data_IF_174319372757
#
_entry.id   IF_174319372757
#
_cell.length_a   1.000
_cell.length_b   1.000
_cell.length_c   1.000
_cell.angle_alpha   90.00
_cell.angle_beta   90.00
_cell.angle_gamma   90.00
#
_symmetry.space_group_name_H-M   'P 1'
#
loop_
_entity.id
_entity.type
_entity.pdbx_description
1 polymer ?
#
# COMPACT_ATOMS: atom_id res chain seq x y z
N UNK A 1 -4.68 -27.14 -30.20
CA UNK A 1 -3.09 -26.15 -30.79
C UNK A 1 -3.07 -25.16 -29.31
N UNK A 2 -1.74 -25.60 -28.84
CA UNK A 2 -1.52 -24.48 -27.72
C UNK A 2 -2.50 -22.96 -28.27
N UNK A 3 -3.13 -22.11 -27.27
CA UNK A 3 -2.99 -21.03 -28.07
C UNK A 3 -1.93 -20.06 -28.00
N UNK A 4 -1.42 -19.09 -28.76
CA UNK A 4 -0.30 -18.17 -28.53
C UNK A 4 -0.79 -17.29 -28.14
N UNK A 5 0.23 -17.37 -26.44
CA UNK A 5 -0.11 -16.17 -25.21
C UNK A 5 -0.30 -14.73 -26.21
N UNK A 6 -0.73 -14.01 -26.06
CA UNK A 6 0.10 -12.66 -26.56
C UNK A 6 1.23 -12.18 -26.22
N UNK A 7 1.83 -12.00 -26.53
CA UNK A 7 3.86 -11.78 -26.65
C UNK A 7 4.25 -10.42 -25.43
N UNK A 8 3.26 -9.53 -25.36
CA UNK A 8 2.85 -8.22 -25.15
C UNK A 8 3.83 -8.03 -23.95
N UNK A 9 5.02 -6.88 -24.31
CA UNK A 9 6.05 -6.35 -23.34
C UNK A 9 5.22 -5.79 -22.04
N UNK A 10 5.04 -6.20 -21.12
CA UNK A 10 4.77 -5.21 -19.89
C UNK A 10 5.74 -4.51 -19.11
N UNK A 11 6.05 -3.16 -19.10
CA UNK A 11 7.04 -2.62 -18.52
C UNK A 11 6.69 -1.70 -17.24
N UNK A 12 7.38 -2.14 -16.03
CA UNK A 12 6.92 -1.52 -14.92
C UNK A 12 7.93 -0.73 -14.18
N UNK A 13 7.27 0.79 -14.10
CA UNK A 13 8.13 1.60 -13.53
C UNK A 13 8.44 2.03 -12.33
N UNK A 14 9.15 2.03 -11.62
CA UNK A 14 9.68 1.81 -10.00
C UNK A 14 9.88 0.70 -9.80
N UNK A 15 10.67 0.06 -8.89
CA UNK A 15 11.52 -1.65 -8.16
C UNK A 15 10.88 -1.51 -6.72
N UNK A 16 9.58 -0.88 -6.34
CA UNK A 16 9.36 -0.62 -5.10
C UNK A 16 8.31 -2.03 -4.53
N UNK A 17 8.31 -2.22 -3.49
CA UNK A 17 7.13 -3.10 -3.68
C UNK A 17 5.86 -3.65 -4.37
N UNK A 18 5.34 -2.27 -4.57
CA UNK A 18 3.70 -2.47 -5.54
C UNK A 18 4.52 -3.19 -7.20
N UNK A 19 5.86 -2.72 -7.26
CA UNK A 19 6.19 -3.54 -8.86
C UNK A 19 6.90 -4.18 -9.34
N UNK A 20 7.92 -5.01 -7.33
CA UNK A 20 8.03 -5.67 -7.96
C UNK A 20 6.98 -7.11 -7.17
N UNK A 21 6.08 -6.79 -6.59
CA UNK A 21 5.23 -8.08 -6.09
C UNK A 21 4.09 -8.02 -7.91
N UNK A 22 4.23 -7.17 -8.00
CA UNK A 22 3.57 -7.21 -9.66
C UNK A 22 3.73 -7.91 -10.61
N UNK A 23 5.28 -7.34 -10.92
CA UNK A 23 6.34 -7.82 -11.83
C UNK A 23 6.28 -9.42 -11.71
N UNK A 24 6.45 -9.86 -10.67
CA UNK A 24 6.78 -11.46 -10.00
C UNK A 24 5.17 -11.91 -10.22
N UNK A 25 4.23 -11.99 -9.71
CA UNK A 25 2.64 -12.13 -10.18
C UNK A 25 3.10 -12.17 -11.34
N UNK A 26 2.67 -10.96 -12.79
CA UNK A 26 3.00 -11.18 -14.17
C UNK A 26 3.80 -12.75 -14.77
N UNK A 27 4.95 -12.53 -14.06
CA UNK A 27 6.03 -13.25 -14.56
C UNK A 27 5.39 -15.24 -14.52
N UNK A 28 4.74 -14.92 -13.07
CA UNK A 28 4.29 -16.58 -12.77
C UNK A 28 2.94 -17.04 -13.63
N UNK A 29 2.10 -15.64 -14.46
CA UNK A 29 1.32 -16.18 -15.22
C UNK A 29 2.15 -16.18 -16.38
N UNK A 30 3.18 -16.25 -17.14
CA UNK A 30 3.77 -16.45 -17.70
C UNK A 30 3.87 -15.65 -19.06
N UNK A 31 3.82 -14.07 -18.38
CA UNK A 31 3.77 -12.94 -19.02
C UNK A 31 5.23 -12.38 -18.85
N UNK A 32 5.92 -11.27 -20.05
CA UNK A 32 6.86 -10.39 -20.34
C UNK A 32 7.16 -9.56 -19.34
N UNK A 33 7.30 -9.16 -17.98
CA UNK A 33 7.44 -8.15 -17.40
C UNK A 33 8.63 -7.84 -16.97
N UNK A 34 9.13 -6.34 -17.25
CA UNK A 34 10.60 -5.39 -16.98
C UNK A 34 10.06 -4.30 -16.18
N UNK A 35 11.08 -4.21 -15.34
CA UNK A 35 11.27 -3.49 -14.17
C UNK A 35 12.20 -2.22 -14.64
N UNK A 36 11.87 -1.00 -14.79
CA UNK A 36 12.65 0.19 -14.82
C UNK A 36 12.97 0.69 -13.39
N UNK A 37 13.71 1.00 -13.14
CA UNK A 37 14.02 1.48 -11.83
C UNK A 37 15.78 2.10 -11.55
N UNK A 38 15.59 2.66 -10.82
CA UNK A 38 17.32 3.26 -10.23
C UNK A 38 16.99 2.84 -8.57
N UNK A 39 17.74 1.91 -8.09
CA UNK A 39 18.02 1.46 -6.98
C UNK A 39 18.38 3.01 -6.41
N UNK A 40 17.79 2.70 -4.69
CA UNK A 40 17.78 4.16 -3.88
C UNK A 40 19.07 4.40 -3.51
N UNK A 41 20.10 4.99 -3.98
CA UNK A 41 21.23 5.84 -3.62
C UNK A 41 21.67 6.16 -2.44
N UNK A 42 20.85 6.22 -1.34
CA UNK A 42 21.20 6.16 -0.14
C UNK A 42 20.11 5.62 0.95
N UNK A 43 20.47 5.39 2.71
CA UNK A 43 19.65 5.25 3.18
C UNK A 43 18.64 5.90 3.50
N UNK A 44 17.37 5.26 3.92
CA UNK A 44 16.19 5.64 4.45
C UNK A 44 15.71 4.50 5.11
N UNK A 45 15.31 5.29 6.57
CA UNK A 45 14.69 3.98 7.54
C UNK A 45 13.06 4.40 7.50
N UNK A 46 12.45 3.40 7.77
CA UNK A 46 10.55 3.13 8.03
C UNK A 46 10.75 1.79 9.17
N UNK A 47 9.90 2.27 9.93
CA UNK A 47 8.92 1.17 10.30
C UNK A 47 8.12 0.39 9.79
N UNK A 48 8.31 -1.28 9.69
CA UNK A 48 7.48 -2.20 9.18
C UNK A 48 6.57 -2.98 9.86
N UNK A 49 5.32 -2.95 9.79
CA UNK A 49 4.48 -4.25 10.81
C UNK A 49 5.07 -5.65 10.51
N UNK A 50 4.66 -6.42 10.83
CA UNK A 50 4.91 -7.72 10.66
C UNK A 50 4.14 -8.67 9.91
N UNK A 51 2.95 -7.76 9.58
CA UNK A 51 2.30 -8.57 8.50
C UNK A 51 2.75 -8.40 7.16
N UNK A 52 3.81 -7.57 6.24
CA UNK A 52 4.37 -7.75 5.29
C UNK A 52 5.22 -9.07 5.10
N UNK A 53 5.68 -9.34 6.03
CA UNK A 53 6.55 -10.78 6.31
C UNK A 53 5.66 -11.74 5.80
N UNK A 54 4.58 -12.11 6.04
CA UNK A 54 3.66 -13.23 5.45
C UNK A 54 4.17 -13.54 4.02
N UNK A 55 3.74 -12.15 3.43
CA UNK A 55 3.57 -12.36 1.97
C UNK A 55 5.29 -12.25 1.39
N UNK A 56 6.28 -11.57 2.20
CA UNK A 56 7.45 -11.98 1.45
C UNK A 56 7.99 -13.60 1.87
N UNK A 57 7.72 -14.06 2.61
CA UNK A 57 7.89 -15.52 2.46
C UNK A 57 7.50 -15.92 1.94
N UNK A 58 5.83 -16.02 1.42
CA UNK A 58 5.26 -16.62 0.72
C UNK A 58 5.67 -16.25 -0.72
N UNK A 59 6.18 -14.88 -0.72
CA UNK A 59 6.64 -15.29 -2.61
C UNK A 59 8.23 -15.91 -2.24
N UNK A 60 8.67 -16.47 -1.18
CA UNK A 60 10.12 -16.85 -1.30
C UNK A 60 11.01 -15.33 -1.53
N UNK A 61 11.15 -15.13 -0.64
CA UNK A 61 11.70 -13.73 -0.88
C UNK A 61 12.98 -13.63 0.71
N UNK A 62 14.05 -15.00 0.06
CA UNK A 62 14.62 -14.75 1.51
C UNK A 62 15.60 -13.74 1.73
N UNK A 63 16.11 -13.04 0.25
CA UNK A 63 17.45 -12.02 0.20
C UNK A 63 16.70 -10.80 1.34
N UNK A 64 15.27 -10.60 0.91
CA UNK A 64 14.71 -9.16 1.61
C UNK A 64 14.40 -9.44 2.61
N UNK A 65 13.68 -10.75 3.27
CA UNK A 65 13.35 -11.04 4.55
C UNK A 65 14.70 -10.94 5.59
N UNK A 66 16.31 -11.42 5.18
CA UNK A 66 17.44 -11.35 5.72
C UNK A 66 17.74 -9.85 5.75
N UNK A 67 17.05 -9.05 4.66
CA UNK A 67 17.18 -7.91 5.40
C UNK A 67 16.60 -6.83 5.79
N UNK A 68 15.57 -7.69 6.49
CA UNK A 68 15.18 -6.87 7.99
C UNK A 68 16.01 -6.58 8.77
N UNK A 69 15.87 -5.13 10.07
CA UNK A 69 16.54 -5.11 10.59
C UNK A 69 15.90 -5.24 11.59
N UNK A 70 16.12 -5.21 13.20
CA UNK A 70 15.88 -5.94 14.56
C UNK A 70 14.18 -5.27 14.55
N UNK A 71 13.32 -6.54 15.03
CA UNK A 71 11.75 -6.41 15.38
C UNK A 71 12.14 -5.53 16.65
N UNK A 72 11.86 -4.11 17.03
CA UNK A 72 11.72 -3.16 18.01
C UNK A 72 10.05 -3.89 18.24
N UNK A 73 9.87 -2.76 19.91
CA UNK A 73 8.79 -2.32 20.55
C UNK A 73 8.24 -1.14 19.85
N UNK A 74 7.06 -0.66 19.22
CA UNK A 74 6.95 0.27 19.07
C UNK A 74 6.08 1.32 20.53
N UNK A 75 7.07 2.26 21.01
CA UNK A 75 6.53 2.80 22.16
C UNK A 75 5.46 4.21 21.05
N UNK A 76 4.29 4.21 22.23
CA UNK A 76 3.37 5.53 21.50
C UNK A 76 3.39 6.53 22.54
N UNK A 77 3.31 7.64 22.45
CA UNK A 77 2.67 8.59 23.22
C UNK A 77 1.70 9.62 23.16
N UNK A 78 0.70 9.20 23.39
CA UNK A 78 -0.63 9.65 22.20
C UNK A 78 -1.70 10.08 23.20
N UNK A 79 -2.81 11.68 22.99
CA UNK A 79 -3.27 11.76 24.19
C UNK A 79 -2.92 11.53 25.64
N UNK A 80 -1.51 12.21 25.99
CA UNK A 80 -1.08 11.92 27.23
C UNK A 80 -0.97 10.51 28.03
N UNK A 81 -1.12 9.52 27.32
CA UNK A 81 -0.91 8.47 27.48
C UNK A 81 0.49 7.75 26.95
N UNK A 82 1.25 7.23 27.43
CA UNK A 82 2.01 6.11 27.05
C UNK A 82 1.85 4.89 27.25
N UNK A 83 2.10 4.39 25.84
CA UNK A 83 1.85 2.48 25.74
C UNK A 83 3.02 2.23 24.87
N UNK A 84 2.62 0.89 25.23
CA UNK A 84 3.61 0.00 23.56
C UNK A 84 2.55 -1.16 23.19
N UNK A 85 2.05 -0.40 22.04
CA UNK A 85 0.70 -1.00 21.33
C UNK A 85 0.93 -1.79 20.45
N UNK A 86 2.25 -2.04 19.34
CA UNK A 86 2.54 -2.79 18.72
C UNK A 86 4.45 -2.82 18.47
N UNK A 87 4.98 -3.82 17.66
CA UNK A 87 5.74 -4.17 17.16
C UNK A 87 6.27 -4.03 15.50
N UNK A 88 7.60 -3.46 15.18
CA UNK A 88 8.05 -3.58 13.97
C UNK A 88 9.36 -3.26 13.38
N UNK A 89 9.40 -3.98 12.35
CA UNK A 89 10.96 -4.31 12.06
C UNK A 89 11.42 -2.40 11.75
N UNK A 90 12.52 -2.30 12.19
CA UNK A 90 13.30 -1.31 11.27
C UNK A 90 13.78 -1.62 10.15
N UNK A 91 13.81 -1.03 8.91
CA UNK A 91 14.06 -1.18 7.41
C UNK A 91 15.03 0.16 6.84
N UNK A 92 16.13 -0.72 6.93
CA UNK A 92 16.74 0.41 5.76
C UNK A 92 16.31 -0.04 4.54
N UNK A 93 15.50 0.91 3.69
CA UNK A 93 15.29 0.99 2.85
C UNK A 93 15.79 0.42 1.79
N UNK A 94 17.41 1.45 1.32
CA UNK A 94 18.19 0.60 0.97
C UNK A 94 18.59 -0.62 0.69
N UNK A 95 19.27 -1.16 1.57
CA UNK A 95 19.22 -2.55 1.65
C UNK A 95 18.05 -3.62 1.11
N UNK A 96 17.18 -2.96 1.63
CA UNK A 96 15.28 -3.50 1.26
C UNK A 96 15.13 -3.85 0.40
N UNK A 97 15.49 -2.63 -0.61
CA UNK A 97 14.64 -2.25 -2.05
C UNK A 97 16.24 -3.11 -3.02
N UNK A 98 17.57 -2.84 -2.85
CA UNK A 98 17.56 -3.90 -3.38
C UNK A 98 17.91 -4.85 -3.30
N UNK A 99 17.53 -5.62 -2.00
CA UNK A 99 17.29 -7.26 -1.50
C UNK A 99 16.09 -7.44 -2.35
N UNK A 100 15.13 -7.06 -2.66
CA UNK A 100 13.96 -6.93 -2.93
C UNK A 100 13.84 -7.15 -4.59
N UNK A 101 14.54 -6.31 -5.48
CA UNK A 101 15.45 -6.39 -6.52
C UNK A 101 15.76 -7.70 -7.22
N UNK A 102 16.83 -8.21 -6.13
CA UNK A 102 17.60 -9.50 -6.25
C UNK A 102 16.52 -10.96 -6.90
N UNK A 103 15.67 -10.85 -5.39
CA UNK A 103 15.03 -11.56 -5.32
C UNK A 103 14.06 -11.73 -6.37
N UNK A 104 13.54 -10.60 -7.04
CA UNK A 104 12.90 -10.48 -8.02
C UNK A 104 13.19 -11.21 -9.23
N UNK A 105 14.61 -10.46 -9.54
CA UNK A 105 15.32 -11.31 -10.42
C UNK A 105 15.32 -12.54 -10.75
N UNK A 106 15.68 -13.45 -9.43
CA UNK A 106 15.95 -14.76 -9.18
C UNK A 106 15.04 -15.40 -9.47
N UNK A 107 13.42 -15.12 -9.47
CA UNK A 107 12.20 -15.27 -10.06
C UNK A 107 11.99 -14.87 -11.72
N UNK A 108 13.08 -14.17 -12.44
CA UNK A 108 12.95 -14.32 -13.40
C UNK A 108 12.13 -13.13 -14.04
N UNK A 109 11.91 -12.16 -13.54
CA UNK A 109 11.81 -10.77 -14.01
C UNK A 109 12.95 -10.29 -14.18
N UNK A 110 13.22 -9.08 -15.71
CA UNK A 110 14.27 -8.21 -16.08
C UNK A 110 14.13 -6.79 -15.32
N UNK A 111 15.12 -6.84 -15.22
CA UNK A 111 15.24 -5.64 -13.75
C UNK A 111 16.17 -4.80 -15.39
N UNK A 112 15.91 -3.57 -15.48
CA UNK A 112 16.73 -2.47 -16.10
C UNK A 112 17.00 -1.29 -14.55
N UNK A 113 18.40 -1.18 -14.78
CA UNK A 113 18.74 -0.25 -14.12
C UNK A 113 19.30 1.04 -14.72
N UNK A 114 18.10 2.20 -14.43
CA UNK A 114 17.39 3.53 -14.71
C UNK A 114 16.98 4.00 -14.42
N UNK A 115 17.34 5.39 -14.79
CA UNK A 115 16.03 6.72 -14.40
C UNK A 115 14.98 6.94 -15.41
N UNK A 116 13.82 6.82 -15.89
CA UNK A 116 13.05 7.15 -16.20
C UNK A 116 12.96 8.84 -16.87
N UNK A 117 13.76 9.21 -17.65
CA UNK A 117 12.95 10.68 -18.10
C UNK A 117 11.84 10.50 -18.83
N UNK A 118 11.41 9.90 -19.58
CA UNK A 118 10.33 10.45 -20.34
C UNK A 118 9.31 8.93 -20.91
N UNK A 119 7.81 9.25 -21.15
CA UNK A 119 6.81 8.39 -21.51
C UNK A 119 6.05 9.12 -21.81
N UNK A 120 5.99 8.38 -23.65
CA UNK A 120 4.88 8.85 -24.52
C UNK A 120 4.09 7.75 -24.84
N UNK A 121 2.83 8.24 -25.21
CA UNK A 121 2.05 6.76 -25.80
C UNK A 121 2.33 6.86 -27.22
N UNK A 122 2.32 6.28 -28.18
CA UNK A 122 2.54 6.35 -29.14
C UNK A 122 1.11 5.82 -30.35
N UNK A 123 1.02 6.12 -30.96
CA UNK A 123 -0.09 5.07 -32.10
C UNK A 123 -0.41 3.67 -31.06
N UNK A 124 0.20 2.83 -31.21
CA UNK A 124 -0.31 1.65 -30.84
C UNK A 124 0.48 1.39 -29.35
N UNK A 125 1.83 1.56 -29.16
CA UNK A 125 2.88 1.04 -27.99
C UNK A 125 3.13 2.45 -27.14
N UNK A 126 3.51 2.33 -26.06
CA UNK A 126 4.23 3.09 -25.43
C UNK A 126 5.88 2.93 -25.25
N UNK A 127 6.33 4.57 -25.33
CA UNK A 127 7.96 4.51 -25.41
C UNK A 127 8.35 4.74 -24.20
N UNK A 128 9.15 4.60 -23.79
CA UNK A 128 10.00 4.54 -21.83
C UNK A 128 11.41 5.20 -22.36
N UNK A 129 11.62 6.38 -22.24
CA UNK A 129 13.36 6.64 -22.32
C UNK A 129 13.74 6.90 -20.76
N UNK A 130 14.72 6.18 -20.83
CA UNK A 130 15.83 6.17 -19.71
C UNK A 130 16.95 5.86 -19.71
N UNK A 131 17.84 7.28 -19.73
CA UNK A 131 18.93 7.73 -19.85
C UNK A 131 18.89 8.14 -21.42
N UNK A 132 20.24 7.06 -22.26
CA UNK A 132 20.11 7.58 -24.01
C UNK A 132 19.30 6.65 -24.11
N UNK A 133 18.86 5.35 -23.42
CA UNK A 133 18.09 4.31 -24.10
C UNK A 133 16.47 4.16 -24.16
N UNK A 134 15.96 3.74 -24.78
CA UNK A 134 14.77 3.68 -25.26
C UNK A 134 13.75 2.50 -24.85
N UNK A 135 12.83 1.79 -24.63
CA UNK A 135 12.22 0.86 -24.62
C UNK A 135 10.67 1.24 -25.54
N UNK A 136 10.26 -0.06 -25.79
CA UNK A 136 8.74 -0.07 -26.06
C UNK A 136 8.32 -0.77 -25.02
N UNK A 137 6.80 -0.92 -24.48
CA UNK A 137 5.70 -1.58 -24.17
C UNK A 137 4.46 -1.83 -24.55
N UNK A 138 3.79 -2.98 -24.54
CA UNK A 138 2.05 -3.21 -24.88
C UNK A 138 1.40 -2.82 -24.14
N UNK A 139 2.40 -2.70 -22.54
CA UNK A 139 1.28 -2.45 -21.32
C UNK A 139 2.59 -1.73 -20.07
N UNK A 140 1.55 -0.88 -20.10
CA UNK A 140 2.79 0.08 -18.88
C UNK A 140 2.08 0.21 -17.44
N UNK A 141 2.91 -0.56 -16.52
CA UNK A 141 2.47 -0.27 -14.94
C UNK A 141 3.01 0.73 -14.09
N UNK A 142 2.57 2.10 -13.58
CA UNK A 142 3.26 3.05 -13.42
C UNK A 142 3.04 2.52 -11.80
N UNK A 143 4.87 2.46 -10.93
CA UNK A 143 4.97 2.24 -9.48
C UNK A 143 6.16 2.84 -9.38
N UNK A 144 5.93 4.26 -9.60
CA UNK A 144 7.22 5.19 -9.03
C UNK A 144 6.56 5.56 -7.74
N UNK A 145 5.13 5.34 -7.16
CA UNK A 145 5.19 5.61 -5.90
C UNK A 145 4.55 7.47 -5.78
N UNK A 146 4.68 8.06 -5.11
CA UNK A 146 4.26 9.32 -4.45
C UNK A 146 4.89 10.40 -6.16
N UNK A 147 5.84 10.01 -6.88
CA UNK A 147 6.57 10.46 -7.97
C UNK A 147 5.61 10.45 -9.02
N UNK A 148 4.98 9.59 -9.07
CA UNK A 148 3.84 8.63 -10.23
C UNK A 148 3.23 9.86 -10.80
N UNK A 149 3.04 10.01 -12.14
CA UNK A 149 2.79 11.17 -13.56
C UNK A 149 1.88 10.49 -13.90
N UNK A 150 1.91 9.15 -14.44
CA UNK A 150 0.70 9.05 -15.67
C UNK A 150 -0.39 9.06 -15.08
N UNK A 151 -1.10 8.84 -14.24
CA UNK A 151 -2.51 8.77 -13.97
C UNK A 151 -2.63 10.19 -13.63
N UNK A 152 -2.08 11.06 -13.12
CA UNK A 152 -2.16 12.63 -13.14
C UNK A 152 -2.45 13.12 -14.49
N UNK A 153 -1.37 12.87 -15.23
CA UNK A 153 -1.26 13.54 -16.62
C UNK A 153 -2.74 13.51 -17.38
N UNK A 154 -3.59 12.23 -17.42
CA UNK A 154 -3.82 11.42 -18.54
C UNK A 154 -5.54 11.94 -18.35
N UNK A 155 -6.12 12.48 -17.51
CA UNK A 155 -7.46 13.25 -17.78
C UNK A 155 -7.98 12.93 -16.41
N UNK A 156 -7.36 14.44 -15.61
CA UNK A 156 -8.00 15.25 -14.69
C UNK A 156 -8.67 16.06 -14.33
N UNK A 157 -10.02 15.94 -14.71
CA UNK A 157 -10.80 17.15 -13.87
C UNK A 157 -10.26 17.13 -12.55
N UNK A 158 -11.11 18.32 -12.01
CA UNK A 158 -10.09 18.23 -10.27
C UNK A 158 -11.24 17.15 -9.72
N UNK A 159 -12.03 17.03 -10.07
CA UNK A 159 -12.52 15.96 -8.75
C UNK A 159 -12.12 14.82 -9.27
N UNK A 160 -11.13 14.11 -10.02
CA UNK A 160 -10.51 13.17 -9.81
C UNK A 160 -8.99 12.69 -8.98
N UNK A 161 -8.80 13.91 -7.85
CA UNK A 161 -7.82 13.47 -7.13
C UNK A 161 -8.47 13.99 -5.66
N UNK A 162 -8.10 13.17 -4.72
CA UNK A 162 -9.24 13.24 -3.47
C UNK A 162 -7.30 13.05 -2.55
N UNK A 163 -7.35 14.85 -1.55
CA UNK A 163 -6.42 14.30 -0.62
C UNK A 163 -6.46 14.60 0.57
N UNK A 164 -6.04 14.06 1.92
CA UNK A 164 -6.55 14.65 3.58
C UNK A 164 -5.65 15.97 3.13
N UNK A 165 -6.25 16.82 4.31
CA UNK A 165 -5.73 17.83 4.73
C UNK A 165 -3.61 17.42 4.48
N UNK A 166 -3.27 18.63 4.37
CA UNK A 166 -1.77 18.54 3.10
C UNK A 166 -0.80 18.48 4.58
N UNK A 167 -0.26 17.38 4.35
CA UNK A 167 0.97 17.22 5.65
C UNK A 167 2.15 16.55 4.89
N UNK A 168 3.56 17.20 6.07
CA UNK A 168 4.52 16.67 5.19
C UNK A 168 4.97 16.05 6.40
N UNK A 169 6.52 15.36 5.85
CA UNK A 169 7.00 14.83 7.01
C UNK A 169 8.26 15.34 6.70
N UNK A 170 8.83 16.04 7.79
CA UNK A 170 10.26 16.75 8.07
C UNK A 170 11.51 15.68 8.84
N UNK A 171 12.10 15.31 7.93
CA UNK A 171 13.09 14.13 8.23
C UNK A 171 14.75 15.10 8.49
N UNK A 172 15.36 14.85 9.88
CA UNK A 172 16.59 14.57 10.15
C UNK A 172 17.52 13.45 10.24
N UNK A 173 18.41 13.04 10.34
CA UNK A 173 19.65 12.39 10.50
C UNK A 173 20.53 12.42 11.60
N UNK A 174 20.38 11.63 12.65
CA UNK A 174 21.87 11.82 13.89
C UNK A 174 22.24 10.63 13.92
N UNK A 175 23.91 10.85 14.30
CA UNK A 175 24.70 9.40 14.82
C UNK A 175 23.92 9.73 16.31
N UNK A 176 24.05 8.24 17.32
CA UNK A 176 23.84 8.01 18.34
C UNK A 176 24.96 7.33 19.04
N UNK A 177 25.35 7.46 20.38
CA UNK A 177 26.05 6.10 20.98
C UNK A 177 26.27 4.95 21.16
N UNK A 178 27.44 4.16 20.71
CA UNK A 178 27.00 2.24 20.37
C UNK A 178 26.70 1.93 21.95
N UNK A 179 25.71 0.95 21.65
CA UNK A 179 25.31 0.79 23.25
C UNK A 179 23.85 0.75 23.06
N UNK A 180 22.70 1.95 22.82
CA UNK A 180 21.79 2.17 23.12
C UNK A 180 20.98 1.12 22.48
N UNK A 181 19.66 0.38 22.74
CA UNK A 181 19.34 -0.81 22.38
C UNK A 181 18.15 -0.13 21.38
N UNK A 182 18.12 -0.74 20.22
CA UNK A 182 17.05 -0.75 18.90
C UNK A 182 15.95 -0.36 19.29
N UNK A 183 15.33 0.54 19.02
CA UNK A 183 13.78 1.23 19.45
C UNK A 183 13.51 2.15 18.13
N UNK A 184 11.58 1.98 18.14
CA UNK A 184 10.77 3.09 17.58
C UNK A 184 9.94 3.63 18.51
N UNK A 185 9.16 5.03 18.20
CA UNK A 185 8.56 5.66 19.05
C UNK A 185 7.67 6.50 18.34
N UNK A 186 6.42 6.71 18.76
CA UNK A 186 5.78 8.08 18.37
C UNK A 186 5.32 9.08 19.43
N UNK A 187 5.00 10.14 19.07
CA UNK A 187 4.58 11.15 20.64
C UNK A 187 4.15 12.20 19.46
N UNK A 188 3.07 12.37 19.78
CA UNK A 188 2.16 13.58 19.42
C UNK A 188 2.20 14.33 20.29
N UNK A 189 2.61 15.70 19.98
CA UNK A 189 2.67 17.40 19.97
C UNK A 189 1.89 18.48 19.32
N UNK A 190 1.60 19.76 19.91
CA UNK A 190 0.80 20.86 19.72
C UNK A 190 0.45 20.76 17.81
N UNK A 191 2.03 21.09 17.01
CA UNK A 191 1.77 21.57 15.92
C UNK A 191 1.67 19.77 15.25
N UNK A 192 1.30 18.43 15.51
CA UNK A 192 1.81 17.51 14.71
C UNK A 192 2.25 16.03 15.58
N UNK A 193 2.59 15.29 15.18
CA UNK A 193 3.36 14.05 15.46
C UNK A 193 4.69 13.66 15.16
N UNK A 194 5.71 13.22 16.46
CA UNK A 194 6.91 12.59 15.39
C UNK A 194 6.83 10.81 15.86
N UNK A 195 7.94 10.27 14.63
CA UNK A 195 8.14 9.13 14.26
C UNK A 195 9.88 9.06 14.68
N UNK A 196 10.25 8.68 15.81
CA UNK A 196 11.31 8.69 16.58
C UNK A 196 12.29 6.89 16.28
N UNK A 197 13.12 6.48 15.62
CA UNK A 197 13.52 5.39 15.62
C UNK A 197 15.30 5.73 15.95
N UNK A 198 16.45 4.42 16.78
CA UNK A 198 17.70 4.61 16.44
C UNK A 198 17.97 2.88 16.30
N UNK A 199 18.59 2.27 15.49
CA UNK A 199 18.64 1.36 14.64
C UNK A 199 19.56 0.26 16.11
N UNK A 200 20.28 1.00 16.81
CA UNK A 200 21.54 0.44 17.59
C UNK A 200 22.61 0.16 17.13
N UNK A 201 22.99 0.72 15.97
CA UNK A 201 24.37 0.25 15.21
C UNK A 201 24.60 1.94 14.81
N UNK A 202 24.02 2.84 16.03
CA UNK A 202 24.67 4.34 15.98
C UNK A 202 24.06 4.89 15.23
N UNK A 203 22.56 4.64 14.44
CA UNK A 203 21.72 5.58 13.24
C UNK A 203 21.09 6.17 14.16
N UNK A 204 20.09 7.36 14.18
CA UNK A 204 18.73 7.68 14.70
C UNK A 204 18.80 8.83 13.80
N UNK A 205 17.03 8.12 13.31
CA UNK A 205 15.92 9.26 12.18
C UNK A 205 14.89 9.76 13.29
N UNK A 206 14.76 11.42 12.82
CA UNK A 206 13.78 11.91 13.59
C UNK A 206 12.81 12.43 12.79
N UNK A 207 11.51 11.69 12.57
CA UNK A 207 10.52 12.59 11.81
C UNK A 207 9.50 13.08 12.01
N UNK A 208 8.99 14.45 11.72
CA UNK A 208 8.31 15.08 11.96
C UNK A 208 7.33 15.36 11.27
N UNK A 209 5.63 14.85 11.92
CA UNK A 209 4.68 15.13 10.42
C UNK A 209 3.77 16.66 10.94
N UNK A 210 3.83 17.67 10.16
CA UNK A 210 2.98 19.13 10.50
C UNK A 210 2.23 18.95 9.25
N UNK A 211 1.53 20.09 9.36
CA UNK A 211 0.51 20.96 8.67
C UNK A 211 1.58 21.44 7.57
N UNK A 212 0.80 21.32 6.05
CA UNK A 212 1.71 21.42 4.89
C UNK A 212 0.86 22.30 3.87
N UNK A 213 0.02 23.01 4.49
CA UNK A 213 -0.96 24.16 4.22
C UNK A 213 -0.26 25.25 3.07
N UNK A 214 -0.66 25.53 1.70
CA UNK A 214 -0.20 26.67 1.23
C UNK A 214 0.79 27.95 2.26
N UNK A 215 1.62 27.78 2.17
CA UNK A 215 2.11 28.75 2.84
C UNK A 215 2.62 28.28 4.57
N UNK A 216 2.49 27.41 4.89
CA UNK A 216 2.66 27.41 6.12
C UNK A 216 3.98 26.68 6.24
N UNK A 217 4.84 25.78 5.20
CA UNK A 217 6.07 25.65 5.42
C UNK A 217 6.62 26.98 5.04
N UNK A 218 8.18 27.03 5.47
CA UNK A 218 8.69 28.08 5.14
C UNK A 218 9.99 27.85 3.99
N UNK A 219 11.00 28.43 3.10
CA UNK A 219 11.57 28.29 2.61
C UNK A 219 12.69 27.31 3.10
N UNK A 220 13.86 26.71 1.98
CA UNK A 220 14.58 25.66 2.53
C UNK A 220 15.63 26.33 3.19
N UNK A 221 15.60 27.69 3.17
CA UNK A 221 16.58 28.23 4.24
C UNK A 221 16.33 28.43 5.45
N UNK A 222 15.11 28.19 6.12
CA UNK A 222 14.24 28.41 7.09
C UNK A 222 14.19 27.15 7.72
N UNK A 223 14.13 25.63 6.98
CA UNK A 223 13.73 24.45 7.59
C UNK A 223 14.37 23.92 8.62
N UNK A 224 15.53 23.95 8.51
CA UNK A 224 16.55 23.46 9.80
C UNK A 224 16.03 24.29 11.14
N UNK A 225 16.03 25.48 11.02
CA UNK A 225 15.35 26.61 12.16
C UNK A 225 14.10 26.00 13.18
N UNK A 226 12.76 25.73 11.56
CA UNK A 226 11.53 25.18 12.04
C UNK A 226 11.66 24.12 12.34
N UNK A 227 12.61 23.19 12.03
CA UNK A 227 12.46 21.79 12.78
C UNK A 227 13.18 21.51 13.94
N UNK A 228 14.17 22.25 14.47
CA UNK A 228 14.65 22.49 15.61
C UNK A 228 13.40 23.14 16.57
N UNK A 229 12.67 24.47 16.30
CA UNK A 229 11.58 24.41 16.87
C UNK A 229 10.37 23.42 17.01
N UNK A 230 10.33 22.76 16.21
CA UNK A 230 9.02 21.89 16.64
C UNK A 230 9.72 20.75 17.39
N UNK A 231 11.08 20.60 17.53
CA UNK A 231 11.63 19.68 18.53
C UNK A 231 11.75 19.92 20.03
N UNK A 232 12.26 21.18 19.75
CA UNK A 232 11.52 22.05 20.74
C UNK A 232 10.40 21.71 22.10
N UNK A 233 9.35 21.33 21.07
CA UNK A 233 7.69 21.53 21.40
C UNK A 233 7.10 19.66 21.82
N UNK A 234 8.34 19.15 21.46
CA UNK A 234 8.19 17.80 21.50
C UNK A 234 9.41 16.81 23.25
N UNK A 235 8.51 17.22 24.11
CA UNK A 235 8.84 16.68 25.63
C UNK A 235 9.58 15.07 25.29
N UNK A 236 9.65 14.24 24.44
CA UNK A 236 9.88 12.85 24.29
C UNK A 236 11.53 13.36 23.60
N UNK A 237 11.43 14.74 22.68
CA UNK A 237 12.81 14.78 22.11
C UNK A 237 13.57 14.81 22.76
N UNK A 238 13.89 15.11 23.99
CA UNK A 238 14.75 15.43 25.50
C UNK A 238 15.86 14.24 25.18
N UNK A 239 14.89 13.00 25.36
CA UNK A 239 15.03 11.28 25.65
C UNK A 239 15.91 11.27 24.55
N UNK A 240 14.91 10.91 23.39
CA UNK A 240 15.14 10.50 22.24
C UNK A 240 16.30 10.71 21.46
N UNK A 241 17.08 12.35 21.48
CA UNK A 241 18.12 12.67 20.81
C UNK A 241 19.29 13.02 22.06
N UNK A 242 18.85 12.27 23.28
CA UNK A 242 19.95 12.88 24.29
C UNK A 242 21.52 11.77 23.80
N UNK A 243 22.28 12.44 23.79
CA UNK A 243 23.68 12.36 23.74
C UNK A 243 23.57 12.31 21.94
N UNK A 244 22.79 12.69 21.01
CA UNK A 244 22.63 12.83 19.64
C UNK A 244 23.34 14.03 18.76
N UNK A 245 24.31 13.36 17.52
CA UNK A 245 23.94 14.27 16.98
C UNK A 245 24.17 14.41 15.36
N UNK A 246 23.43 15.79 15.18
CA UNK A 246 23.28 15.90 14.08
C UNK A 246 24.18 15.36 12.60
N UNK A 247 23.46 14.94 11.50
CA UNK A 247 24.70 14.01 10.73
C UNK A 247 25.07 15.80 9.70
N UNK A 248 23.83 16.44 9.40
CA UNK A 248 24.12 17.80 8.83
C UNK A 248 23.09 18.56 9.03
N UNK A 249 23.05 19.83 9.00
CA UNK A 249 22.19 20.38 9.07
C UNK A 249 20.88 20.78 7.46
N UNK A 250 20.77 19.45 7.07
CA UNK A 250 19.87 19.40 5.92
C UNK A 250 18.49 18.55 6.32
N UNK A 251 17.28 19.24 6.29
CA UNK A 251 16.28 18.94 6.56
C UNK A 251 15.72 18.19 5.14
N UNK A 252 14.72 16.77 4.91
CA UNK A 252 14.41 16.55 3.98
C UNK A 252 12.82 16.67 4.27
N UNK A 253 12.15 17.70 3.36
CA UNK A 253 10.73 17.28 3.22
C UNK A 253 10.33 16.23 2.15
N UNK A 254 8.91 15.12 3.07
CA UNK A 254 8.44 14.16 1.89
C UNK A 254 6.80 14.85 2.08
N UNK A 255 5.74 14.80 0.86
CA UNK A 255 4.53 14.91 1.23
C UNK A 255 3.88 13.47 1.83
N UNK A 256 3.17 13.61 2.74
CA UNK A 256 2.57 12.39 3.46
C UNK A 256 1.52 12.20 3.57
N UNK A 257 0.22 13.29 3.16
CA UNK A 257 -0.70 13.51 3.05
C UNK A 257 -1.51 11.53 2.78
N UNK A 258 -2.50 11.48 3.30
CA UNK A 258 -3.23 10.51 2.17
C UNK A 258 -4.00 11.24 0.93
N UNK A 259 -3.68 10.21 0.12
CA UNK A 259 -4.23 10.55 -1.47
C UNK A 259 -4.63 9.32 -2.31
N UNK A 260 -5.80 9.74 -3.00
CA UNK A 260 -6.51 8.72 -4.10
C UNK A 260 -6.31 9.34 -4.83
N UNK A 261 -5.49 8.93 -6.73
CA UNK A 261 -5.60 9.12 -7.84
C UNK A 261 -6.61 8.66 -8.53
N UNK A 262 -7.50 9.09 -9.26
CA UNK A 262 -7.93 8.57 -10.46
C UNK A 262 -7.44 9.42 -11.90
N UNK A 263 -7.83 8.84 -13.23
CA UNK A 263 -7.90 7.40 -13.17
C UNK A 263 -6.62 5.92 -12.28
N UNK A 264 -7.27 5.06 -12.13
CA UNK A 264 -5.83 4.24 -11.51
C UNK A 264 -5.61 3.11 -12.48
N UNK A 265 -5.94 3.06 -13.85
CA UNK A 265 -5.47 2.41 -15.30
C UNK A 265 -6.55 3.05 -16.57
N UNK A 266 -6.14 2.66 -17.63
CA UNK A 266 -6.99 2.47 -18.60
C UNK A 266 -6.53 1.05 -19.68
N UNK A 267 -6.79 1.00 -21.27
CA UNK A 267 -6.33 0.20 -22.41
C UNK A 267 -5.56 -0.80 -22.25
N UNK A 268 -4.10 0.30 -21.48
CA UNK A 268 -2.80 -0.70 -21.76
C UNK A 268 -1.87 0.05 -20.32
N UNK A 269 -2.64 0.45 -19.93
CA UNK A 269 -1.96 1.09 -18.58
C UNK A 269 -2.48 1.02 -17.11
N UNK A 270 -1.92 0.80 -15.82
CA UNK A 270 -2.37 0.74 -14.51
C UNK A 270 -1.18 1.07 -13.35
N UNK A 271 -1.81 2.52 -12.70
CA UNK A 271 -1.54 2.55 -11.52
C UNK A 271 -1.36 1.80 -10.26
N UNK A 272 0.13 1.44 -9.63
CA UNK A 272 0.48 1.12 -8.61
C UNK A 272 0.79 1.25 -7.21
N UNK A 273 0.57 1.22 -5.85
CA UNK A 273 1.00 1.44 -4.75
C UNK A 273 0.60 2.80 -4.43
N UNK A 274 1.68 3.96 -3.77
CA UNK A 274 1.30 5.01 -3.68
C UNK A 274 1.03 6.04 -4.60
N UNK A 275 1.05 5.43 -6.12
CA UNK A 275 1.05 6.12 -7.21
C UNK A 275 -0.73 6.80 -7.31
N UNK A 276 -1.17 5.15 -6.75
CA UNK A 276 -2.88 5.29 -6.93
C UNK A 276 -3.46 5.70 -5.62
N UNK A 277 -2.84 5.19 -4.33
CA UNK A 277 -3.32 4.96 -2.93
C UNK A 277 -1.78 5.33 -2.22
N UNK A 278 -2.33 6.53 -1.81
CA UNK A 278 -0.88 6.55 -0.12
C UNK A 278 -2.27 6.77 0.97
N UNK A 279 -1.75 6.27 2.22
CA UNK A 279 -2.56 5.86 2.94
C UNK A 279 -1.81 6.94 4.23
N UNK A 280 -2.29 7.54 5.43
CA UNK A 280 -1.71 8.42 6.25
C UNK A 280 -0.27 7.37 6.40
N UNK A 281 0.60 7.72 7.08
CA UNK A 281 1.91 7.43 7.41
C UNK A 281 1.64 6.95 9.08
N UNK A 282 0.95 7.59 10.06
CA UNK A 282 0.38 6.83 11.19
C UNK A 282 0.24 5.38 11.41
N UNK A 283 -0.21 4.67 10.34
CA UNK A 283 -0.74 3.33 10.18
C UNK A 283 0.53 2.39 10.10
N UNK A 284 1.37 2.44 9.96
CA UNK A 284 2.62 1.69 9.31
C UNK A 284 2.65 1.00 8.53
N UNK A 285 1.47 1.17 7.65
CA UNK A 285 1.33 -0.31 6.90
C UNK A 285 1.41 -0.18 5.30
N UNK A 286 2.01 1.00 4.67
CA UNK A 286 2.28 1.57 3.29
C UNK A 286 3.00 0.40 2.89
N UNK A 287 4.24 -0.58 3.14
CA UNK A 287 4.70 -1.36 2.86
C UNK A 287 3.60 -2.64 2.18
N UNK A 288 2.62 -2.80 3.69
CA UNK A 288 1.43 -4.03 3.12
C UNK A 288 0.58 -3.54 2.02
N UNK A 289 0.31 -2.05 1.93
CA UNK A 289 -0.77 -1.95 1.05
C UNK A 289 0.33 -1.97 -0.44
N UNK A 290 1.11 -1.59 -0.53
CA UNK A 290 2.27 -1.64 -1.75
C UNK A 290 1.94 -3.12 -2.50
N UNK A 291 2.50 -4.17 -1.70
CA UNK A 291 2.16 -5.25 -1.84
C UNK A 291 1.07 -5.59 -2.38
N UNK A 292 0.14 -5.80 -1.45
CA UNK A 292 -1.22 -5.97 -1.82
C UNK A 292 -2.03 -5.36 -3.02
N UNK A 293 -1.80 -3.78 -3.43
CA UNK A 293 -1.93 -3.07 -4.27
C UNK A 293 -1.21 -4.25 -6.04
N UNK A 294 0.26 -4.30 -5.56
CA UNK A 294 0.76 -4.94 -6.87
C UNK A 294 0.24 -6.02 -6.86
N UNK A 295 -0.08 -7.20 -6.16
CA UNK A 295 -0.68 -8.16 -6.30
C UNK A 295 -1.74 -8.24 -6.93
N UNK A 296 -2.62 -7.38 -6.49
CA UNK A 296 -4.22 -7.13 -7.40
C UNK A 296 -3.92 -6.58 -8.50
N UNK A 297 -3.04 -6.02 -9.12
CA UNK A 297 -2.85 -5.37 -10.28
C UNK A 297 -2.79 -6.96 -11.37
N UNK A 298 -2.46 -7.50 -10.84
CA UNK A 298 -1.95 -9.07 -11.68
C UNK A 298 -3.38 -9.43 -12.87
N UNK A 299 -4.22 -9.90 -11.78
CA UNK A 299 -5.36 -10.29 -12.79
C UNK A 299 -6.06 -9.36 -13.56
N UNK A 300 -5.90 -7.89 -13.08
CA UNK A 300 -6.40 -7.23 -14.02
C UNK A 300 -5.45 -6.98 -15.45
N UNK A 301 -4.40 -6.91 -15.35
CA UNK A 301 -3.11 -6.87 -16.41
C UNK A 301 -3.79 -7.74 -17.39
N UNK A 302 -3.61 -8.77 -16.74
CA UNK A 302 -3.87 -10.14 -17.15
C UNK A 302 -5.17 -10.21 -17.99
N UNK A 303 -6.61 -9.92 -17.76
CA UNK A 303 -7.62 -9.47 -18.41
C UNK A 303 -7.60 -8.91 -19.57
N UNK A 304 -7.34 -7.34 -19.14
CA UNK A 304 -6.91 -5.97 -20.25
C UNK A 304 -6.12 -6.45 -21.33
N UNK A 305 -4.91 -7.32 -21.09
CA UNK A 305 -3.96 -7.93 -22.24
C UNK A 305 -4.87 -9.21 -22.68
N UNK A 306 -5.55 -10.03 -22.31
CA UNK A 306 -5.92 -11.37 -23.08
C UNK A 306 -7.51 -11.30 -22.91
N UNK A 307 -8.20 -10.43 -22.29
CA UNK A 307 -10.05 -10.14 -22.73
C UNK A 307 -9.90 -9.11 -22.64
N UNK A 308 -9.89 -8.17 -23.50
CA UNK A 308 -10.14 -6.74 -23.51
C UNK A 308 -11.53 -6.50 -23.85
N UNK A 309 -12.64 -7.33 -23.94
CA UNK A 309 -14.13 -7.17 -23.54
C UNK A 309 -14.55 -6.83 -22.15
N UNK A 310 -13.72 -7.18 -21.12
CA UNK A 310 -13.82 -7.38 -19.87
C UNK A 310 -13.43 -6.07 -19.09
N UNK A 311 -12.44 -5.50 -19.96
CA UNK A 311 -11.59 -4.16 -19.36
C UNK A 311 -12.68 -3.61 -18.29
N UNK A 312 -13.91 -3.54 -18.41
CA UNK A 312 -14.88 -2.32 -17.59
C UNK A 312 -15.14 -3.33 -16.31
N UNK A 313 -15.13 -4.39 -16.27
CA UNK A 313 -15.02 -5.71 -14.99
C UNK A 313 -13.92 -5.31 -14.40
N UNK A 314 -12.74 -5.15 -15.13
CA UNK A 314 -11.21 -5.37 -14.64
C UNK A 314 -11.29 -4.00 -14.40
N UNK A 315 -11.28 -2.73 -14.86
CA UNK A 315 -11.44 -1.70 -14.45
C UNK A 315 -11.94 -1.45 -12.67
N UNK A 316 -13.01 -1.45 -12.77
CA UNK A 316 -14.16 -1.52 -12.05
C UNK A 316 -13.50 -2.31 -10.67
N UNK A 317 -12.91 -3.56 -10.79
CA UNK A 317 -12.64 -4.66 -9.55
C UNK A 317 -11.63 -3.80 -8.91
N UNK A 318 -10.54 -2.78 -10.19
CA UNK A 318 -9.47 -2.41 -9.23
C UNK A 318 -9.87 -1.35 -8.52
N UNK A 319 -10.63 -0.10 -9.24
CA UNK A 319 -11.18 0.86 -8.41
C UNK A 319 -11.79 0.43 -7.32
N UNK A 320 -13.08 -0.68 -7.04
CA UNK A 320 -13.42 -1.01 -5.80
C UNK A 320 -12.25 -0.90 -5.00
N UNK A 321 -11.70 -1.49 -5.32
CA UNK A 321 -10.41 -2.34 -4.60
C UNK A 321 -9.66 -0.61 -3.41
N UNK A 322 -9.20 0.22 -4.30
CA UNK A 322 -8.38 1.64 -3.69
C UNK A 322 -10.00 2.47 -3.35
N UNK A 323 -11.26 2.24 -3.46
CA UNK A 323 -11.77 3.30 -3.02
C UNK A 323 -12.21 2.63 -1.43
N UNK A 324 -12.13 1.37 -1.28
CA UNK A 324 -12.73 0.62 -0.12
C UNK A 324 -11.30 1.19 1.01
N UNK A 325 -10.30 0.75 0.76
CA UNK A 325 -8.61 0.72 0.98
C UNK A 325 -8.31 2.19 1.62
N UNK A 326 -9.09 3.10 0.56
CA UNK A 326 -9.00 4.23 0.83
C UNK A 326 -10.07 4.91 2.34
N UNK A 327 -11.49 4.53 1.78
CA UNK A 327 -11.89 5.08 2.86
C UNK A 327 -12.18 4.52 4.19
N UNK A 328 -11.39 3.31 4.40
CA UNK A 328 -11.22 2.67 5.25
C UNK A 328 -10.01 2.98 6.17
N UNK A 329 -9.14 3.55 5.29
CA UNK A 329 -7.88 4.27 5.99
C UNK A 329 -7.89 5.46 6.06
N UNK A 330 -8.99 6.48 5.90
CA UNK A 330 -9.64 7.73 5.90
C UNK A 330 -10.33 7.53 7.12
N UNK A 331 -11.14 6.58 7.77
CA UNK A 331 -12.13 6.43 8.60
C UNK A 331 -10.96 6.36 10.15
N UNK A 332 -10.72 5.49 9.68
CA UNK A 332 -9.65 4.70 10.87
C UNK A 332 -8.21 5.85 11.19
N UNK A 333 -7.78 7.12 10.37
CA UNK A 333 -7.33 8.18 10.14
C UNK A 333 -7.93 9.36 11.35
N UNK A 334 -9.17 9.44 10.63
CA UNK A 334 -10.41 10.27 11.15
C UNK A 334 -9.95 10.40 12.89
N UNK A 335 -10.85 8.54 12.93
CA UNK A 335 -10.70 8.44 14.57
C UNK A 335 -9.47 8.32 15.29
N UNK A 336 -8.06 7.94 14.63
CA UNK A 336 -6.89 8.12 15.53
C UNK A 336 -6.57 9.80 15.61
N UNK A 337 -6.36 10.46 14.80
CA UNK A 337 -6.85 12.35 14.95
C UNK A 337 -7.33 12.43 16.33
N UNK A 338 -9.22 12.31 15.97
CA UNK A 338 -9.88 12.91 17.30
C UNK A 338 -9.87 11.95 18.49
N UNK A 339 -9.06 11.33 18.22
CA UNK A 339 -8.62 10.39 19.73
C UNK A 339 -7.43 11.81 20.74
N UNK A 340 -6.86 12.32 19.81
CA UNK A 340 -5.79 13.11 20.40
C UNK A 340 -6.72 14.53 21.44
N UNK A 341 -7.37 14.61 22.31
CA UNK A 341 -7.65 15.42 23.36
C UNK A 341 -7.04 16.78 23.60
N UNK A 342 -5.53 16.59 23.95
CA UNK A 342 -4.46 18.08 24.20
C UNK A 342 -5.34 19.34 24.02
N UNK A 343 -4.92 18.93 22.18
CA UNK A 343 -5.31 19.65 21.18
C UNK A 343 -5.66 20.48 19.85
N UNK A 344 -7.41 19.81 20.16
CA UNK A 344 -8.48 19.98 19.42
C UNK A 344 -8.63 20.92 18.47
N UNK A 345 -8.06 22.13 18.99
CA UNK A 345 -8.21 23.56 18.48
C UNK A 345 -7.16 23.49 17.39
N UNK A 346 -5.90 23.25 17.85
CA UNK A 346 -4.88 23.45 17.02
C UNK A 346 -4.87 23.01 15.25
N UNK A 347 -4.35 23.75 14.62
CA UNK A 347 -4.97 23.96 13.25
C UNK A 347 -4.48 22.47 12.34
N UNK A 348 -3.80 21.83 12.88
CA UNK A 348 -2.97 20.17 12.73
C UNK A 348 -4.16 19.20 12.56
N UNK A 349 -4.68 19.24 14.04
CA UNK A 349 -5.65 18.39 14.86
C UNK A 349 -6.60 18.78 14.78
N UNK A 350 -7.14 19.91 14.39
CA UNK A 350 -8.40 20.17 13.92
C UNK A 350 -8.94 19.84 12.85
N UNK A 351 -8.28 19.79 11.48
CA UNK A 351 -8.25 19.52 10.49
C UNK A 351 -8.24 18.26 10.00
N UNK A 352 -7.50 17.04 10.55
CA UNK A 352 -7.59 15.99 10.68
C UNK A 352 -8.78 14.71 11.37
N UNK A 353 -9.53 15.53 12.36
CA UNK A 353 -10.24 14.62 13.31
C UNK A 353 -11.46 14.99 12.31
N UNK A 354 -11.79 15.90 11.84
CA UNK A 354 -13.27 15.61 11.09
C UNK A 354 -12.91 15.61 9.37
N UNK A 355 -11.77 14.92 9.03
CA UNK A 355 -11.82 14.47 7.38
C UNK A 355 -11.40 13.05 7.70
N UNK A 356 -12.35 12.47 6.81
CA UNK A 356 -13.48 12.91 5.78
C UNK A 356 -14.36 13.78 6.32
N UNK A 357 -14.83 14.94 5.26
CA UNK A 357 -16.34 15.29 6.01
C UNK A 357 -17.44 14.58 5.45
N UNK A 358 -18.21 15.16 6.71
CA UNK A 358 -19.65 13.79 6.18
C UNK A 358 -19.87 12.39 6.23
N UNK A 359 -18.77 11.72 6.69
CA UNK A 359 -18.94 10.56 6.78
C UNK A 359 -19.56 9.82 7.59
N UNK A 360 -20.59 9.81 8.08
CA UNK A 360 -21.04 8.62 8.72
C UNK A 360 -20.38 7.19 8.44
N UNK A 361 -20.03 6.25 9.34
CA UNK A 361 -19.61 5.09 8.93
C UNK A 361 -21.16 3.91 8.57
N UNK A 362 -20.98 3.93 7.17
CA UNK A 362 -22.52 3.67 5.71
C UNK A 362 -23.15 2.43 6.85
N UNK A 363 -24.22 2.60 7.42
CA UNK A 363 -25.27 1.70 7.56
C UNK A 363 -24.94 0.19 7.95
N UNK A 364 -25.20 -0.42 8.85
CA UNK A 364 -25.04 -2.08 8.86
C UNK A 364 -25.26 -2.66 7.52
N UNK A 365 -24.45 -3.25 6.67
CA UNK A 365 -24.96 -3.93 5.62
C UNK A 365 -25.65 -4.95 5.27
N UNK A 366 -26.70 -4.76 5.01
CA UNK A 366 -27.75 -6.39 5.23
C UNK A 366 -26.92 -7.30 4.01
N UNK A 367 -26.93 -8.59 4.17
CA UNK A 367 -26.39 -9.37 3.53
C UNK A 367 -27.18 -9.55 2.60
N UNK A 368 -27.00 -9.37 1.58
CA UNK A 368 -27.18 -9.69 -0.02
C UNK A 368 -26.41 -10.75 -1.12
N UNK A 369 -27.23 -11.25 -2.04
CA UNK A 369 -26.51 -12.40 -3.30
C UNK A 369 -26.15 -11.08 -3.90
N UNK A 370 -25.34 -10.74 -4.69
CA UNK A 370 -25.67 -9.98 -5.81
C UNK A 370 -24.00 -10.31 -7.02
N UNK A 371 -23.84 -9.77 -8.20
CA UNK A 371 -23.17 -10.34 -9.04
C UNK A 371 -22.15 -8.65 -8.99
N UNK A 372 -20.43 -9.81 -8.57
CA UNK A 372 -19.31 -8.49 -8.54
C UNK A 372 -18.36 -9.29 -9.43
N UNK A 373 -17.61 -7.78 -9.95
CA UNK A 373 -16.68 -8.40 -10.05
C UNK A 373 -15.31 -9.11 -9.14
N UNK A 374 -14.47 -10.47 -9.60
CA UNK A 374 -14.30 -11.50 -8.77
C UNK A 374 -12.75 -11.93 -9.59
N UNK A 375 -11.80 -12.48 -9.06
CA UNK A 375 -10.54 -12.88 -9.77
C UNK A 375 -10.91 -14.15 -9.69
N UNK A 376 -10.91 -14.79 -11.10
CA UNK A 376 -11.07 -16.07 -11.13
C UNK A 376 -9.72 -17.04 -12.20
N UNK A 377 -8.96 -17.75 -11.77
CA UNK A 377 -8.37 -18.10 -12.62
C UNK A 377 -7.20 -17.42 -13.53
N UNK A 378 -6.57 -16.43 -12.68
CA UNK A 378 -6.22 -15.22 -13.06
C UNK A 378 -6.69 -14.27 -13.82
N UNK A 379 -7.87 -13.90 -14.23
CA UNK A 379 -9.04 -13.66 -14.55
C UNK A 379 -9.67 -12.88 -13.32
N UNK A 380 -9.81 -10.85 -14.30
CA UNK A 380 -11.67 -10.40 -13.56
C UNK A 380 -12.52 -11.41 -14.26
N UNK A 381 -13.68 -11.76 -13.27
CA UNK A 381 -15.14 -12.21 -13.85
C UNK A 381 -15.74 -12.35 -13.14
N UNK A 382 -17.51 -11.79 -13.29
CA UNK A 382 -18.32 -11.44 -13.12
C UNK A 382 -18.98 -12.65 -12.46
N UNK A 383 -18.75 -13.04 -10.91
CA UNK A 383 -19.62 -13.75 -9.96
C UNK A 383 -20.75 -13.83 -9.37
N UNK A 384 -21.91 -14.32 -8.66
CA UNK A 384 -22.32 -14.34 -7.75
C UNK A 384 -21.42 -14.13 -6.38
N UNK A 385 -21.54 -13.37 -5.80
CA UNK A 385 -20.97 -12.88 -4.78
C UNK A 385 -22.69 -12.79 -3.33
N UNK A 386 -21.40 -13.27 -1.63
CA UNK A 386 -22.39 -12.71 -1.07
C UNK A 386 -21.75 -11.21 -0.47
N UNK A 387 -22.44 -10.56 -0.36
CA UNK A 387 -22.14 -8.90 0.77
C UNK A 387 -22.41 -9.18 1.72
N UNK A 388 -21.83 -9.24 2.81
CA UNK A 388 -21.88 -8.46 4.40
C UNK A 388 -21.06 -7.09 5.26
N UNK A 389 -21.71 -7.31 6.14
CA UNK A 389 -20.92 -5.78 7.01
C UNK A 389 -19.21 -6.23 7.23
N UNK A 390 -19.20 -7.58 7.49
CA UNK A 390 -17.70 -7.80 7.33
C UNK A 390 -16.88 -8.00 6.08
N UNK A 391 -17.49 -8.06 5.40
CA UNK A 391 -17.20 -8.41 3.90
C UNK A 391 -17.67 -7.45 2.81
N UNK A 392 -17.41 -5.90 2.53
CA UNK A 392 -18.53 -5.06 2.17
C UNK A 392 -18.26 -5.04 0.64
N UNK A 393 -17.28 -5.72 -0.11
CA UNK A 393 -16.54 -6.35 -1.15
C UNK A 393 -17.24 -7.42 -1.92
N UNK A 394 -17.86 -8.40 -0.87
CA UNK A 394 -18.53 -9.52 -1.12
C UNK A 394 -17.39 -10.81 -1.19
N UNK A 395 -17.67 -12.11 -0.96
CA UNK A 395 -17.37 -13.10 -1.44
C UNK A 395 -17.67 -14.20 -2.19
N UNK A 396 -17.20 -14.76 -3.20
CA UNK A 396 -17.89 -15.56 -4.01
C UNK A 396 -17.74 -17.11 -3.51
N UNK A 397 -16.40 -17.36 -3.08
CA UNK A 397 -15.68 -18.64 -2.52
C UNK A 397 -14.98 -18.03 -1.36
N UNK A 398 -15.13 -19.68 -0.40
CA UNK A 398 -13.93 -20.35 0.22
C UNK A 398 -13.92 -21.34 0.35
N UNK A 399 -12.51 -21.77 0.55
CA UNK A 399 -11.86 -22.82 0.02
C UNK A 399 -11.91 -23.60 -1.45
N UNK A 400 -12.26 -22.85 -2.30
CA UNK A 400 -12.56 -23.65 -3.91
C UNK A 400 -14.27 -23.67 -3.77
N UNK A 401 -14.89 -23.10 -2.58
CA UNK A 401 -16.67 -23.80 -2.56
C UNK A 401 -17.51 -22.10 -3.02
N UNK A 402 -18.11 -22.38 -4.38
CA UNK A 402 -19.07 -21.01 -4.28
C UNK A 402 -20.26 -20.86 -3.53
N UNK A 403 -20.00 -19.77 -2.63
CA UNK A 403 -21.10 -19.47 -1.33
C UNK A 403 -22.09 -19.32 -2.14
N UNK A 404 -22.88 -18.52 -2.93
CA UNK A 404 -23.87 -18.81 -3.35
C UNK A 404 -24.84 -19.76 -3.83
N UNK A 405 -24.25 -20.70 -4.61
CA UNK A 405 -24.63 -22.39 -4.80
C UNK A 405 -24.75 -23.06 -4.04
N UNK A 406 -23.44 -23.15 -2.49
CA UNK A 406 -23.50 -23.76 -1.80
C UNK A 406 -24.71 -23.49 -0.58
N UNK A 407 -25.19 -22.07 -0.77
CA UNK A 407 -26.08 -21.34 0.15
C UNK A 407 -27.86 -22.00 -0.30
N UNK A 408 -28.03 -21.90 -1.72
CA UNK A 408 -28.53 -22.55 -2.50
C UNK A 408 -29.17 -24.30 -2.09
N UNK A 409 -27.76 -25.09 -2.17
CA UNK A 409 -27.85 -26.58 -1.98
C UNK A 409 -28.15 -26.52 -0.31
N UNK A 410 -27.57 -25.77 0.70
CA UNK A 410 -28.14 -25.81 2.12
C UNK A 410 -29.25 -25.60 2.37
N UNK A 411 -30.23 -24.81 1.91
CA UNK A 411 -31.55 -24.72 1.56
C UNK A 411 -32.54 -25.55 1.07
N UNK A 412 -31.94 -26.40 0.23
CA UNK A 412 -32.50 -27.24 -0.72
C UNK A 412 -32.38 -28.22 -0.07
N UNK A 413 -31.67 -28.44 1.48
CA UNK A 413 -31.55 -29.55 2.36
C UNK A 413 -29.99 -30.31 2.09
N UNK A 414 -29.16 -29.88 1.45
CA UNK A 414 -28.24 -31.46 0.90
C UNK A 414 -27.31 -31.10 2.65
N UNK A 415 -26.60 -32.24 2.29
CA UNK A 415 -25.66 -32.28 3.52
C UNK A 415 -23.97 -32.27 2.64
N UNK A 416 -22.84 -31.96 3.53
CA UNK A 416 -21.58 -31.70 3.40
C UNK A 416 -21.05 -32.66 1.89
N UNK A 417 -21.45 -33.93 2.00
CA UNK A 417 -21.19 -35.15 1.42
C UNK A 417 -21.38 -35.00 -0.02
N UNK A 418 -22.90 -34.53 0.17
CA UNK A 418 -23.42 -34.78 -1.28
C UNK A 418 -23.00 -33.00 -2.12
N UNK A 419 -22.71 -32.18 -1.27
CA UNK A 419 -21.90 -30.77 -1.78
C UNK A 419 -20.71 -31.08 -1.95
N UNK A 420 -19.74 -31.90 -1.55
CA UNK A 420 -18.44 -32.32 -1.54
C UNK A 420 -18.11 -32.98 -3.20
N UNK A 421 -19.75 -33.97 -3.29
CA UNK A 421 -19.20 -34.52 -4.74
C UNK A 421 -19.61 -33.42 -6.00
N UNK A 422 -20.93 -32.70 -5.70
CA UNK A 422 -21.24 -31.86 -6.63
C UNK A 422 -20.27 -30.52 -6.83
N UNK A 423 -19.66 -30.34 -6.04
CA UNK A 423 -18.32 -29.13 -6.70
C UNK A 423 -16.85 -30.03 -6.37
N UNK A 424 -16.92 -31.16 -6.88
CA UNK A 424 -15.70 -31.90 -6.95
C UNK A 424 -14.56 -31.69 -6.31
N UNK A 425 -14.99 -31.61 -4.51
CA UNK A 425 -13.78 -30.77 -3.91
C UNK A 425 -13.94 -31.91 -2.89
N UNK A 426 -13.01 -31.52 -1.18
CA UNK A 426 -12.77 -32.61 0.10
C UNK A 426 -13.81 -31.89 0.58
N UNK A 427 -14.81 -32.49 1.69
CA UNK A 427 -15.69 -32.32 2.31
C UNK A 427 -15.44 -31.33 3.18
N UNK A 428 -14.16 -31.33 3.89
CA UNK A 428 -13.54 -30.40 4.51
C UNK A 428 -13.34 -29.30 3.62
N UNK A 429 -13.41 -28.81 2.82
CA UNK A 429 -13.78 -27.74 2.07
C UNK A 429 -14.80 -26.67 2.33
N UNK A 430 -16.47 -28.09 1.88
CA UNK A 430 -17.72 -27.51 2.20
C UNK A 430 -18.09 -27.47 3.32
N UNK A 431 -17.21 -28.27 4.62
CA UNK A 431 -17.43 -27.79 6.07
C UNK A 431 -17.00 -26.43 6.00
N UNK A 432 -15.96 -26.00 5.75
CA UNK A 432 -15.06 -24.66 5.98
C UNK A 432 -15.89 -23.60 5.59
N UNK A 433 -16.61 -23.77 4.28
CA UNK A 433 -17.59 -22.73 3.29
C UNK A 433 -18.82 -22.47 4.36
N UNK A 434 -19.41 -23.71 4.63
CA UNK A 434 -20.36 -23.79 5.86
C UNK A 434 -20.58 -23.46 6.96
N UNK A 435 -19.46 -23.23 7.77
CA UNK A 435 -18.95 -22.57 8.75
C UNK A 435 -19.04 -21.26 8.51
N UNK A 436 -18.27 -20.64 7.50
CA UNK A 436 -18.29 -19.39 7.30
C UNK A 436 -19.76 -18.53 6.79
N UNK A 437 -20.54 -19.34 6.05
CA UNK A 437 -22.30 -19.05 6.37
C UNK A 437 -22.94 -18.61 7.74
N UNK A 438 -22.48 -20.00 8.35
CA UNK A 438 -23.51 -20.16 9.71
C UNK A 438 -22.62 -19.41 10.76
N UNK A 439 -21.50 -18.99 10.85
CA UNK A 439 -20.67 -17.69 11.83
C UNK A 439 -21.51 -16.80 11.20
N UNK A 440 -22.17 -16.15 10.16
CA UNK A 440 -22.45 -14.70 9.44
C UNK A 440 -24.36 -14.92 9.78
N UNK A 441 -24.80 -15.65 10.57
CA UNK A 441 -25.98 -15.83 10.04
C UNK A 441 -26.82 -15.79 9.14
N UNK A 442 -25.64 -16.62 7.87
CA UNK A 442 -26.41 -16.43 6.37
C UNK A 442 -27.11 -17.36 6.12
N UNK A 443 -27.13 -18.86 6.72
CA UNK A 443 -27.87 -19.83 6.22
C UNK A 443 -29.57 -20.16 6.61
N UNK A 444 -30.01 -19.24 7.01
CA UNK A 444 -31.46 -19.19 7.39
C UNK A 444 -31.71 -20.16 8.34
#
# INVERSE_FOLDING_TARGET
MPMRLPSGKIVIMGGGPAGVFCACGLVELGLKAVIITRPRPFPAWEGMSERPLNSLRHFGFPQTVASLGPLVARKSHWNGNAQIQNREYILNRQTFDRALLRDAKAKGVHIIEGRIEKVVRGAEKWHISYGPQTLTADFLVEARGRESRLGRARMAGDDDHVTAPATSALLKSYHVPFGHSAMTSVAAFPAGWAWYMRDGQGTAILQIFVSSEKGELPSKEGLDQYFSRLTDQLPEAEVWLRDAQAHDNKVSVRTAAAMKTLPVGGDDFLVVGDGSLALDPLSGNGIFYAIGSGLSAVPVINTLMRRPEDKELALQFYRERIDFAFEGGCLMGKEFYASEQRWPEEAFWKRRSIWPPGEEPPPPQTTKTCKRPVVRDGYIELEDVIVCADHPRGVWQVDGVPLVKLLDLIRGGSNDDDNATEFGVDKAQVTSARKWLTVRNITG
#
